data_IF_742694031169
#
_entry.id   IF_742694031169
#
_cell.length_a   1.000
_cell.length_b   1.000
_cell.length_c   1.000
_cell.angle_alpha   90.00
_cell.angle_beta   90.00
_cell.angle_gamma   90.00
#
_symmetry.space_group_name_H-M   'P 1'
#
loop_
_entity.id
_entity.type
_entity.pdbx_description
1 polymer ?
#
# COMPACT_ATOMS: atom_id res chain seq x y z
N UNK A 1 -26.01 -23.39 -13.20
CA UNK A 1 -24.86 -22.69 -13.85
C UNK A 1 -24.48 -22.86 -14.85
N UNK A 2 -24.31 -21.58 -15.20
CA UNK A 2 -24.33 -21.26 -16.54
C UNK A 2 -22.76 -20.58 -16.32
N UNK A 3 -21.64 -20.84 -17.50
CA UNK A 3 -20.43 -20.49 -17.91
C UNK A 3 -20.37 -19.02 -18.77
N UNK A 4 -19.62 -18.20 -18.14
CA UNK A 4 -19.69 -16.76 -18.81
C UNK A 4 -17.91 -16.77 -18.62
N UNK A 5 -17.83 -16.04 -20.21
CA UNK A 5 -16.36 -15.61 -20.44
C UNK A 5 -16.10 -13.90 -19.69
N UNK A 6 -15.50 -13.39 -19.37
CA UNK A 6 -15.17 -12.20 -19.12
C UNK A 6 -13.09 -11.90 -19.24
N UNK A 7 -12.33 -10.53 -19.19
CA UNK A 7 -11.72 -10.17 -19.07
C UNK A 7 -11.71 -9.05 -18.55
N UNK A 8 -10.81 -9.04 -17.51
CA UNK A 8 -10.34 -8.25 -16.55
C UNK A 8 -9.31 -6.94 -16.97
N UNK A 9 -9.89 -5.91 -17.13
CA UNK A 9 -9.35 -4.31 -17.54
C UNK A 9 -9.52 -3.44 -16.37
N UNK A 10 -8.17 -2.60 -16.17
CA UNK A 10 -8.34 -1.52 -15.68
C UNK A 10 -9.04 -0.25 -16.07
N UNK A 11 -8.95 0.68 -15.20
CA UNK A 11 -9.75 1.43 -15.62
C UNK A 11 -9.32 2.33 -16.81
N UNK A 12 -8.15 2.27 -17.05
CA UNK A 12 -7.15 2.71 -18.04
C UNK A 12 -7.49 1.79 -19.59
N UNK A 13 -8.38 0.98 -19.16
CA UNK A 13 -8.48 -0.10 -20.23
C UNK A 13 -7.32 -0.93 -20.85
N UNK A 14 -6.01 -1.00 -19.60
CA UNK A 14 -5.11 -2.14 -19.95
C UNK A 14 -5.52 -3.62 -19.23
N UNK A 15 -5.14 -4.51 -19.57
CA UNK A 15 -5.37 -6.04 -19.73
C UNK A 15 -4.96 -6.41 -18.61
N UNK A 16 -5.39 -6.49 -17.47
CA UNK A 16 -5.45 -6.95 -15.60
C UNK A 16 -5.05 -7.95 -16.06
N UNK A 17 -5.68 -9.14 -16.76
CA UNK A 17 -5.48 -10.63 -16.57
C UNK A 17 -5.78 -11.06 -18.23
N UNK A 18 -5.28 -12.33 -18.21
CA UNK A 18 -5.94 -12.77 -19.63
C UNK A 18 -7.83 -13.07 -19.63
N UNK A 19 -8.36 -13.23 -20.58
CA UNK A 19 -9.49 -13.90 -20.61
C UNK A 19 -9.93 -14.94 -19.80
N UNK A 20 -10.73 -15.30 -18.83
CA UNK A 20 -10.93 -16.41 -17.78
C UNK A 20 -12.69 -16.21 -17.87
N UNK A 21 -13.33 -17.59 -17.15
CA UNK A 21 -14.80 -17.90 -17.37
C UNK A 21 -15.22 -18.02 -15.55
N UNK A 22 -16.24 -17.51 -15.14
CA UNK A 22 -16.85 -18.08 -13.98
C UNK A 22 -17.72 -19.05 -14.26
N UNK A 23 -18.59 -19.83 -13.69
CA UNK A 23 -20.08 -19.96 -13.23
C UNK A 23 -20.85 -19.71 -12.74
N UNK A 24 -22.19 -19.33 -12.73
CA UNK A 24 -22.79 -18.13 -12.25
C UNK A 24 -23.94 -18.74 -12.23
N UNK A 25 -24.96 -19.25 -10.83
CA UNK A 25 -25.91 -19.48 -10.69
C UNK A 25 -27.28 -18.89 -10.96
N UNK A 26 -27.20 -17.70 -11.17
CA UNK A 26 -28.24 -16.54 -11.30
C UNK A 26 -27.34 -15.93 -12.69
N UNK A 27 -28.27 -15.62 -13.99
CA UNK A 27 -27.34 -15.27 -15.38
C UNK A 27 -27.78 -13.50 -14.94
N UNK A 28 -27.75 -13.17 -13.92
CA UNK A 28 -27.63 -11.19 -14.06
C UNK A 28 -26.29 -10.82 -13.84
N UNK A 29 -26.09 -9.19 -14.24
CA UNK A 29 -24.99 -8.69 -14.27
C UNK A 29 -24.36 -8.71 -12.37
N UNK A 30 -25.23 -8.60 -11.96
CA UNK A 30 -25.12 -8.78 -9.69
C UNK A 30 -24.25 -10.07 -9.89
N UNK A 31 -24.85 -11.16 -10.03
CA UNK A 31 -23.85 -12.15 -9.71
C UNK A 31 -22.98 -13.10 -10.35
N UNK A 32 -22.86 -12.11 -11.24
CA UNK A 32 -21.66 -12.37 -12.41
C UNK A 32 -20.54 -11.39 -11.54
N UNK A 33 -20.32 -10.50 -11.34
CA UNK A 33 -19.44 -9.37 -10.40
C UNK A 33 -19.56 -9.88 -9.43
N UNK A 34 -20.16 -10.53 -8.16
CA UNK A 34 -19.78 -11.21 -7.23
C UNK A 34 -19.25 -13.01 -7.41
N UNK A 35 -18.92 -13.35 -8.52
CA UNK A 35 -18.75 -14.71 -8.99
C UNK A 35 -16.96 -14.22 -9.55
N UNK A 36 -16.86 -12.96 -10.09
CA UNK A 36 -15.75 -12.62 -10.95
C UNK A 36 -15.03 -11.98 -9.69
N UNK A 37 -15.39 -10.85 -8.45
CA UNK A 37 -14.70 -11.11 -7.37
C UNK A 37 -14.28 -11.84 -6.68
N UNK A 38 -14.91 -12.88 -6.12
CA UNK A 38 -14.94 -13.83 -5.54
C UNK A 38 -13.75 -14.75 -6.26
N UNK A 39 -13.52 -14.74 -7.50
CA UNK A 39 -12.47 -15.62 -8.24
C UNK A 39 -11.55 -14.46 -8.27
N UNK A 40 -11.38 -13.17 -8.56
CA UNK A 40 -9.71 -12.32 -8.74
C UNK A 40 -9.18 -11.86 -7.69
N UNK A 41 -10.41 -11.47 -6.07
CA UNK A 41 -9.84 -11.65 -5.16
C UNK A 41 -9.18 -12.28 -4.49
N UNK A 42 -8.80 -13.62 -4.88
CA UNK A 42 -8.22 -14.49 -4.42
C UNK A 42 -6.55 -14.83 -5.29
N UNK A 43 -6.69 -13.83 -6.33
CA UNK A 43 -5.69 -14.00 -7.45
C UNK A 43 -4.71 -12.86 -7.33
N UNK A 44 -5.25 -11.64 -6.94
CA UNK A 44 -4.70 -10.49 -7.02
C UNK A 44 -4.57 -9.56 -5.69
N UNK A 45 -3.51 -8.85 -5.50
CA UNK A 45 -3.41 -8.13 -4.41
C UNK A 45 -4.55 -6.91 -3.92
N UNK A 46 -4.66 -6.97 -2.44
CA UNK A 46 -5.44 -6.42 -2.32
C UNK A 46 -5.56 -4.94 -2.18
N UNK A 47 -4.38 -4.51 -2.95
CA UNK A 47 -4.29 -3.18 -3.13
C UNK A 47 -5.43 -2.69 -4.72
N UNK A 48 -5.61 -3.96 -5.48
CA UNK A 48 -5.83 -3.54 -6.52
C UNK A 48 -7.48 -3.79 -7.25
N UNK A 49 -8.47 -4.63 -5.87
CA UNK A 49 -9.84 -4.61 -6.27
C UNK A 49 -10.79 -4.12 -5.28
N UNK A 50 -11.41 -2.61 -5.84
CA UNK A 50 -12.67 -2.61 -5.39
C UNK A 50 -13.68 -3.66 -5.58
N UNK A 51 -14.80 -3.89 -4.36
CA UNK A 51 -15.87 -4.41 -4.75
C UNK A 51 -16.98 -3.91 -6.42
N UNK A 52 -16.37 -2.71 -6.37
CA UNK A 52 -17.48 -1.85 -7.12
C UNK A 52 -17.09 -2.02 -8.24
N UNK A 53 -17.30 -3.61 -9.16
CA UNK A 53 -16.76 -3.67 -10.48
C UNK A 53 -17.85 -3.36 -11.23
N UNK A 54 -17.03 -2.53 -12.80
CA UNK A 54 -18.13 -2.31 -13.49
C UNK A 54 -17.93 -3.15 -14.66
N UNK A 55 -19.48 -4.12 -15.48
CA UNK A 55 -19.52 -4.87 -16.38
C UNK A 55 -19.36 -4.19 -17.61
N UNK A 56 -19.01 -4.36 -18.57
CA UNK A 56 -19.78 -4.21 -19.95
C UNK A 56 -19.89 -5.18 -21.33
N UNK A 57 -20.51 -4.68 -22.20
CA UNK A 57 -20.54 -5.25 -23.50
C UNK A 57 -19.40 -5.86 -24.01
N UNK A 58 -19.23 -6.72 -25.01
CA UNK A 58 -18.06 -6.33 -25.91
C UNK A 58 -17.88 -5.23 -26.66
N UNK A 59 -19.15 -4.68 -27.00
CA UNK A 59 -18.78 -3.06 -27.94
C UNK A 59 -18.22 -1.87 -26.83
N UNK A 60 -18.48 -2.52 -25.53
CA UNK A 60 -18.19 -1.47 -24.25
C UNK A 60 -19.69 -1.07 -23.77
N UNK A 61 -20.43 -1.05 -23.83
CA UNK A 61 -21.53 -0.41 -23.55
C UNK A 61 -21.49 -1.39 -21.74
N UNK A 62 -21.48 0.07 -20.78
CA UNK A 62 -22.21 -0.34 -19.37
C UNK A 62 -23.38 -1.30 -18.99
N UNK A 63 -23.40 -2.20 -18.62
CA UNK A 63 -24.73 -2.74 -18.40
C UNK A 63 -25.34 -2.72 -16.50
N UNK A 64 -26.15 -2.56 -16.52
CA UNK A 64 -27.03 -2.21 -15.40
C UNK A 64 -26.92 -3.65 -14.65
N UNK A 65 -26.89 -3.22 -13.13
CA UNK A 65 -26.69 -4.80 -12.14
C UNK A 65 -27.51 -5.50 -12.42
N UNK A 66 -28.74 -5.41 -12.82
CA UNK A 66 -30.07 -6.09 -12.97
C UNK A 66 -30.10 -6.31 -14.13
N UNK A 67 -29.40 -6.39 -15.27
CA UNK A 67 -29.46 -6.59 -16.69
C UNK A 67 -29.06 -8.39 -16.66
N UNK A 68 -30.45 -8.55 -16.98
CA UNK A 68 -30.19 -10.63 -17.64
C UNK A 68 -28.95 -10.83 -18.35
N UNK A 69 -27.94 -11.94 -18.18
CA UNK A 69 -26.81 -12.15 -19.18
C UNK A 69 -27.40 -13.89 -20.31
N UNK A 70 -28.65 -13.95 -19.60
CA UNK A 70 -29.37 -14.88 -20.61
C UNK A 70 -29.09 -15.36 -21.85
N UNK A 71 -29.09 -13.92 -22.63
CA UNK A 71 -28.31 -13.78 -23.88
C UNK A 71 -27.54 -14.00 -24.35
N UNK A 72 -26.06 -13.63 -23.35
CA UNK A 72 -24.79 -13.60 -23.59
C UNK A 72 -24.61 -14.88 -23.45
N UNK A 73 -24.03 -15.73 -25.23
CA UNK A 73 -23.64 -16.62 -25.25
C UNK A 73 -22.33 -17.20 -24.84
N UNK A 74 -21.68 -18.25 -24.48
CA UNK A 74 -20.19 -18.55 -23.95
C UNK A 74 -19.22 -18.09 -24.66
N UNK A 75 -19.62 -18.38 -26.30
CA UNK A 75 -18.50 -17.39 -27.12
C UNK A 75 -17.93 -16.04 -26.98
N UNK A 76 -19.13 -15.11 -26.27
CA UNK A 76 -18.87 -13.92 -25.62
C UNK A 76 -18.21 -13.59 -24.87
N UNK A 77 -16.82 -12.60 -24.25
CA UNK A 77 -16.10 -12.22 -23.63
C UNK A 77 -16.80 -11.24 -23.32
N UNK A 78 -17.01 -10.84 -21.84
CA UNK A 78 -17.51 -9.70 -21.43
C UNK A 78 -16.54 -8.74 -20.53
N UNK A 79 -16.64 -7.52 -20.84
CA UNK A 79 -15.31 -6.60 -19.89
C UNK A 79 -16.05 -6.40 -18.53
N UNK A 80 -14.86 -6.70 -17.80
CA UNK A 80 -15.00 -6.33 -16.27
C UNK A 80 -14.07 -5.59 -16.02
N UNK A 81 -14.45 -4.56 -15.90
CA UNK A 81 -13.68 -3.16 -15.21
C UNK A 81 -13.16 -3.40 -14.08
N UNK A 82 -12.20 -2.83 -13.21
CA UNK A 82 -11.62 -3.13 -11.71
C UNK A 82 -11.72 -1.26 -11.80
N UNK A 83 -11.93 -0.35 -10.94
CA UNK A 83 -12.12 0.97 -10.79
C UNK A 83 -11.28 0.69 -9.96
N UNK A 84 -9.57 1.82 -10.49
CA UNK A 84 -9.05 2.50 -9.99
C UNK A 84 -9.17 2.69 -8.30
N UNK A 85 -8.61 2.45 -7.06
CA UNK A 85 -8.55 2.36 -5.41
C UNK A 85 -8.17 3.87 -5.83
N UNK A 86 -8.89 4.95 -5.67
CA UNK A 86 -8.39 6.39 -5.77
C UNK A 86 -7.08 6.69 -4.65
N UNK A 87 -5.97 6.68 -5.02
CA UNK A 87 -4.47 6.84 -3.72
C UNK A 87 -4.92 8.06 -3.09
N UNK A 88 -5.96 7.00 -1.86
CA UNK A 88 -6.34 7.87 -0.78
C UNK A 88 -5.04 7.79 -0.08
N UNK A 89 -4.32 8.70 -0.13
CA UNK A 89 -2.83 8.98 0.34
C UNK A 89 -2.99 9.07 1.96
N UNK A 90 -3.24 7.94 2.90
CA UNK A 90 -3.66 7.62 4.08
C UNK A 90 -3.19 8.69 5.00
N UNK A 91 -4.50 8.95 5.43
CA UNK A 91 -4.43 10.17 6.19
C UNK A 91 -4.97 10.03 7.73
N UNK A 92 -4.32 9.90 8.42
CA UNK A 92 -3.66 9.43 9.69
C UNK A 92 -4.41 10.94 10.82
N UNK A 93 -5.28 10.44 10.96
CA UNK A 93 -5.31 11.55 12.59
C UNK A 93 -4.94 11.04 14.18
N UNK A 94 -3.85 11.50 14.29
CA UNK A 94 -2.74 11.54 15.44
C UNK A 94 -3.32 12.46 16.43
N UNK A 95 -3.69 11.28 17.48
CA UNK A 95 -4.26 12.46 18.21
C UNK A 95 -3.07 12.77 19.55
N UNK A 96 -2.79 14.07 20.04
CA UNK A 96 -2.44 14.67 20.66
C UNK A 96 -2.08 13.93 22.13
N UNK A 97 -2.35 13.07 22.72
CA UNK A 97 -1.78 11.68 23.03
C UNK A 97 -0.88 10.73 22.59
N UNK A 98 -1.02 10.26 21.54
CA UNK A 98 -0.51 9.55 20.70
C UNK A 98 0.79 10.37 19.72
N UNK A 99 0.51 11.27 19.64
CA UNK A 99 1.95 12.14 19.57
C UNK A 99 3.04 12.10 20.96
N UNK A 100 2.61 12.59 22.07
CA UNK A 100 3.37 12.32 23.19
C UNK A 100 4.17 10.98 22.87
N UNK A 101 3.30 9.70 23.08
CA UNK A 101 3.72 8.83 22.99
C UNK A 101 4.86 8.35 22.31
N UNK A 102 4.97 8.47 20.79
CA UNK A 102 5.42 8.49 19.92
C UNK A 102 7.12 9.60 19.90
N UNK A 103 6.59 10.62 20.80
CA UNK A 103 7.74 11.33 20.71
C UNK A 103 8.76 10.46 21.96
N UNK A 104 8.11 9.94 22.62
CA UNK A 104 9.01 8.85 23.50
C UNK A 104 10.12 7.87 22.67
N UNK A 105 9.35 7.42 21.77
CA UNK A 105 9.89 6.33 21.19
C UNK A 105 11.23 6.43 19.85
N UNK A 106 10.93 7.64 19.52
CA UNK A 106 11.86 8.48 18.51
C UNK A 106 13.30 8.74 18.72
N UNK A 107 14.35 7.85 17.83
CA UNK A 107 15.54 8.73 18.46
C UNK A 107 16.42 9.05 16.91
N UNK A 108 17.30 9.83 17.77
CA UNK A 108 18.37 10.45 16.16
C UNK A 108 19.36 9.66 16.12
N UNK A 109 19.50 9.50 14.61
CA UNK A 109 21.18 8.80 14.47
C UNK A 109 21.72 9.93 14.55
N UNK A 110 23.24 9.54 15.59
CA UNK A 110 24.10 10.71 15.60
C UNK A 110 25.38 9.95 15.21
N UNK A 111 26.65 11.38 14.67
CA UNK A 111 27.61 11.30 14.21
C UNK A 111 28.95 11.99 14.90
N UNK A 112 29.28 12.08 15.01
CA UNK A 112 30.42 12.68 15.70
C UNK A 112 31.17 13.84 15.19
N UNK A 113 31.08 15.18 14.88
CA UNK A 113 31.46 16.25 14.31
C UNK A 113 32.57 15.79 14.57
N UNK A 114 33.17 15.70 13.58
CA UNK A 114 34.98 15.87 13.31
C UNK A 114 35.72 16.99 12.23
N UNK A 115 35.34 18.54 13.19
CA UNK A 115 35.88 19.35 12.97
C UNK A 115 36.97 19.34 13.42
N UNK A 116 38.38 19.64 12.15
CA UNK A 116 39.54 19.68 12.66
C UNK A 116 40.31 19.92 13.46
N UNK A 117 39.81 20.99 14.64
CA UNK A 117 40.58 21.81 15.30
C UNK A 117 39.78 20.78 17.03
N UNK A 118 41.64 20.01 17.19
CA UNK A 118 41.02 19.03 18.13
C UNK A 118 41.02 19.67 19.94
N UNK A 119 39.74 20.38 19.96
CA UNK A 119 39.98 20.87 21.14
C UNK A 119 37.98 21.33 21.64
N UNK A 120 37.59 19.76 22.31
CA UNK A 120 36.10 19.77 23.08
C UNK A 120 35.22 18.84 22.50
N UNK A 121 34.96 18.23 23.70
CA UNK A 121 33.39 17.44 24.26
C UNK A 121 32.55 17.03 22.90
N UNK A 122 33.21 15.65 22.76
CA UNK A 122 31.63 15.26 21.50
C UNK A 122 30.17 15.99 21.84
N UNK A 123 30.36 16.65 20.53
CA UNK A 123 29.57 17.47 19.51
C UNK A 123 28.99 16.24 18.61
N UNK A 124 27.90 16.00 19.17
CA UNK A 124 26.85 14.76 17.99
C UNK A 124 25.98 15.73 17.16
N UNK A 125 26.10 15.34 15.56
CA UNK A 125 25.40 16.02 14.82
C UNK A 125 24.38 15.04 14.26
N UNK A 126 22.82 15.17 14.31
CA UNK A 126 22.16 14.40 13.98
C UNK A 126 22.18 14.31 12.48
N UNK A 127 22.11 12.82 11.88
CA UNK A 127 21.92 12.52 10.67
C UNK A 127 20.84 12.19 10.10
N UNK A 128 20.26 11.74 11.07
CA UNK A 128 18.97 11.14 10.39
C UNK A 128 17.88 10.77 11.64
N UNK A 129 16.59 10.57 11.96
CA UNK A 129 15.81 9.88 12.57
C UNK A 129 14.91 8.57 12.09
N UNK A 130 14.51 7.90 13.31
CA UNK A 130 13.95 6.74 13.36
C UNK A 130 13.25 6.63 14.61
N UNK A 131 12.54 5.60 14.75
CA UNK A 131 11.78 5.02 15.55
C UNK A 131 11.82 3.76 16.34
N UNK A 132 11.93 3.34 17.70
CA UNK A 132 11.87 1.86 18.12
C UNK A 132 10.32 1.76 17.83
N UNK A 133 10.39 0.67 17.45
CA UNK A 133 9.02 -0.40 17.60
C UNK A 133 8.97 -1.18 18.57
N UNK A 134 9.89 -1.78 18.94
CA UNK A 134 10.33 -2.81 20.31
C UNK A 134 11.40 -2.56 21.21
N UNK A 135 12.14 -3.25 21.92
CA UNK A 135 13.18 -3.27 23.06
C UNK A 135 14.55 -3.41 21.61
N UNK A 136 13.95 -4.29 20.87
CA UNK A 136 15.14 -5.27 20.28
C UNK A 136 14.75 -4.96 18.37
N UNK A 137 13.99 -3.99 17.72
CA UNK A 137 13.52 -3.66 16.76
C UNK A 137 13.62 -1.78 16.52
N UNK A 138 14.09 -1.50 15.89
CA UNK A 138 14.00 -0.16 15.39
C UNK A 138 13.51 -0.13 13.88
N UNK A 139 13.34 1.28 13.48
CA UNK A 139 13.37 1.42 11.94
C UNK A 139 13.66 2.91 11.23
N UNK A 140 14.37 2.88 10.64
CA UNK A 140 14.29 4.47 9.70
C UNK A 140 14.87 4.43 8.69
N UNK A 141 14.63 5.43 8.13
CA UNK A 141 14.68 5.75 6.50
C UNK A 141 15.87 5.11 5.81
N UNK A 142 16.05 4.53 5.05
CA UNK A 142 17.70 3.94 4.04
C UNK A 142 18.76 4.83 4.18
N UNK A 143 18.04 6.50 3.28
CA UNK A 143 18.98 7.39 3.45
C UNK A 143 19.44 7.93 4.83
N UNK A 144 19.25 7.76 5.79
CA UNK A 144 19.49 7.69 7.20
C UNK A 144 20.88 7.32 7.37
N UNK A 145 20.84 5.74 6.93
CA UNK A 145 21.94 5.17 7.14
C UNK A 145 23.31 5.28 6.12
N UNK A 146 24.38 5.16 6.56
CA UNK A 146 25.85 5.18 5.18
C UNK A 146 26.28 4.08 4.89
N UNK A 147 27.11 4.06 4.21
CA UNK A 147 27.81 3.05 3.25
C UNK A 147 28.53 2.21 4.69
N UNK A 148 28.70 2.81 6.14
CA UNK A 148 29.31 2.40 7.12
C UNK A 148 28.14 1.79 7.85
N UNK A 149 27.30 1.50 7.83
CA UNK A 149 26.08 0.90 8.76
C UNK A 149 25.52 -0.28 8.11
N UNK A 150 26.31 -0.71 7.70
CA UNK A 150 26.28 -2.07 7.02
C UNK A 150 25.67 -3.07 8.27
N UNK A 151 25.01 -4.35 8.01
CA UNK A 151 24.75 -5.56 8.29
C UNK A 151 26.38 -5.85 9.43
N UNK A 152 25.88 -5.99 10.45
CA UNK A 152 26.61 -6.42 11.90
C UNK A 152 27.15 -4.86 12.53
N UNK A 153 27.26 -3.38 11.98
CA UNK A 153 27.97 -2.62 12.18
C UNK A 153 26.58 -1.80 13.58
N UNK A 154 27.33 -1.24 14.68
CA UNK A 154 26.94 -0.66 15.83
C UNK A 154 26.62 0.91 15.23
N UNK A 155 25.05 1.53 15.54
CA UNK A 155 25.20 3.13 15.06
C UNK A 155 24.74 3.81 16.66
N UNK A 156 25.72 4.57 17.04
CA UNK A 156 25.15 5.41 17.74
C UNK A 156 23.85 6.33 17.67
N UNK A 157 22.60 6.24 18.88
CA UNK A 157 21.74 6.50 18.53
C UNK A 157 21.48 7.33 20.54
N UNK A 158 21.11 8.58 19.65
CA UNK A 158 20.50 9.43 20.75
C UNK A 158 18.70 9.78 21.10
N UNK A 159 18.45 9.87 22.11
CA UNK A 159 16.71 9.84 22.30
C UNK A 159 16.46 11.68 22.33
N UNK A 160 15.44 11.55 21.28
CA UNK A 160 15.18 12.83 20.88
C UNK A 160 14.76 14.31 21.68
N UNK A 161 14.64 13.73 23.06
CA UNK A 161 14.75 14.49 24.33
C UNK A 161 15.86 15.22 24.84
N UNK A 162 16.58 14.18 24.60
CA UNK A 162 18.22 14.59 24.88
C UNK A 162 19.28 15.42 24.22
N UNK A 163 18.53 15.85 23.05
CA UNK A 163 19.07 16.76 21.99
C UNK A 163 18.55 17.93 22.23
N UNK A 164 17.15 18.07 22.61
CA UNK A 164 16.55 19.10 23.09
C UNK A 164 17.74 20.35 24.28
N UNK A 165 18.06 19.79 24.81
CA UNK A 165 19.19 20.45 26.06
C UNK A 165 20.29 21.07 25.58
N UNK A 166 20.61 21.17 24.12
CA UNK A 166 21.89 21.85 23.96
C UNK A 166 21.93 23.33 23.92
N UNK A 167 20.59 23.89 23.82
CA UNK A 167 20.78 25.68 23.89
C UNK A 167 19.84 25.97 25.28
N UNK A 168 21.08 26.14 26.20
CA UNK A 168 20.45 26.55 27.37
C UNK A 168 21.70 27.39 28.44
#
# INVERSE_FOLDING_TARGET
MARKWFQLVGEDGSDLTSADAVTVDIEDVAALRDAVFAKVSRALPATVIAADLTVFDPNGVALDPRDSLVHIDENVTLIVQVPQRAEIAPSYFILPETREKVAKAVFVIVEEDKDGNGVGMGVFKGVGMGVFFSATLAVTCDHNLTEQDTVGSSVTLALKDEMADVHR
#
